data_IF_741730616521
#
_entry.id   IF_741730616521
#
_cell.length_a   1.000
_cell.length_b   1.000
_cell.length_c   1.000
_cell.angle_alpha   90.00
_cell.angle_beta   90.00
_cell.angle_gamma   90.00
#
_symmetry.space_group_name_H-M   'P 1'
#
loop_
_entity.id
_entity.type
_entity.pdbx_description
1 polymer ?
#
# COMPACT_ATOMS: atom_id res chain seq x y z
N UNK A 1 -10.24 9.77 7.42
CA UNK A 1 -10.40 8.26 7.36
C UNK A 1 -9.54 7.77 8.39
N UNK A 2 -10.22 6.84 9.27
CA UNK A 2 -9.60 6.41 10.07
C UNK A 2 -9.88 4.24 10.18
N UNK A 3 -8.75 3.55 10.92
CA UNK A 3 -9.21 2.30 11.25
C UNK A 3 -9.64 2.01 12.40
N UNK A 4 -10.36 1.27 12.82
CA UNK A 4 -10.49 0.44 13.91
C UNK A 4 -10.47 -1.13 14.16
N UNK A 5 -9.50 -1.32 15.11
CA UNK A 5 -9.23 -2.86 15.21
C UNK A 5 -10.05 -3.43 16.08
N UNK A 6 -10.87 -4.43 16.27
CA UNK A 6 -11.94 -4.73 17.18
C UNK A 6 -11.16 -6.24 17.04
N UNK A 7 -11.40 -6.80 18.30
CA UNK A 7 -10.91 -8.16 18.14
C UNK A 7 -12.46 -9.07 17.95
N UNK A 8 -11.89 -10.37 17.20
CA UNK A 8 -13.01 -11.37 17.15
C UNK A 8 -13.44 -11.89 18.29
N UNK A 9 -14.03 -12.26 19.13
CA UNK A 9 -14.91 -12.59 20.28
C UNK A 9 -13.88 -13.16 20.98
N UNK A 10 -14.32 -13.64 22.05
CA UNK A 10 -13.46 -14.77 23.20
C UNK A 10 -12.42 -13.80 24.17
N UNK A 11 -12.10 -14.46 24.41
CA UNK A 11 -10.98 -13.99 26.05
C UNK A 11 -9.59 -13.37 25.70
N UNK A 12 -9.41 -12.42 25.90
CA UNK A 12 -7.89 -11.72 25.69
C UNK A 12 -7.35 -12.56 25.85
N UNK A 13 -6.76 -13.70 25.78
CA UNK A 13 -6.15 -14.73 26.25
C UNK A 13 -4.49 -14.07 25.00
N UNK A 14 -3.28 -14.55 25.98
CA UNK A 14 -2.32 -14.65 25.13
C UNK A 14 -2.43 -14.92 23.53
N UNK A 15 -1.91 -14.46 22.81
CA UNK A 15 -1.26 -14.61 21.12
C UNK A 15 -2.70 -14.72 20.49
N UNK A 16 -3.58 -13.83 20.67
CA UNK A 16 -5.10 -13.60 19.88
C UNK A 16 -4.36 -12.63 18.55
N UNK A 17 -5.24 -13.08 17.98
CA UNK A 17 -4.83 -12.34 16.38
C UNK A 17 -5.41 -11.31 16.34
N UNK A 18 -4.23 -10.50 15.55
CA UNK A 18 -5.06 -8.56 15.59
C UNK A 18 -4.88 -8.86 13.70
N UNK A 19 -5.38 -8.06 13.42
CA UNK A 19 -5.93 -8.14 12.36
C UNK A 19 -5.62 -6.42 11.14
N UNK A 20 -4.94 -5.72 10.77
CA UNK A 20 -5.07 -3.97 10.65
C UNK A 20 -4.96 -4.34 8.86
N UNK A 21 -6.73 -3.15 8.53
CA UNK A 21 -6.58 -3.18 7.04
C UNK A 21 -6.90 -1.44 7.07
N UNK A 22 -6.33 -1.77 5.64
CA UNK A 22 -6.18 -0.66 5.21
C UNK A 22 -7.02 -0.77 3.33
N UNK A 23 -7.69 0.31 3.22
CA UNK A 23 -8.38 0.30 1.63
C UNK A 23 -8.19 1.95 1.06
N UNK A 24 -8.05 1.86 0.10
CA UNK A 24 -7.43 3.26 -0.98
C UNK A 24 -8.09 3.30 -2.24
N UNK A 25 -8.70 4.19 -2.74
CA UNK A 25 -9.36 4.45 -4.09
C UNK A 25 -8.65 5.75 -4.53
N UNK A 26 -8.22 5.80 -5.78
CA UNK A 26 -7.09 6.36 -6.37
C UNK A 26 -8.08 7.22 -7.53
N UNK A 27 -8.38 7.81 -8.07
CA UNK A 27 -8.81 8.56 -9.74
C UNK A 27 -7.23 8.33 -10.45
N UNK A 28 -7.96 7.74 -11.15
CA UNK A 28 -6.66 7.27 -12.68
C UNK A 28 -6.53 8.73 -13.30
N UNK A 29 -7.46 9.49 -13.52
CA UNK A 29 -6.71 10.67 -14.31
C UNK A 29 -6.20 11.64 -13.33
N UNK A 30 -5.96 11.49 -12.16
CA UNK A 30 -4.89 11.77 -11.25
C UNK A 30 -3.96 12.10 -11.51
N UNK A 31 -3.59 10.71 -11.52
CA UNK A 31 -2.04 10.09 -12.16
C UNK A 31 -1.93 10.43 -13.97
N UNK A 32 -3.01 10.53 -14.37
CA UNK A 32 -2.46 10.76 -16.09
C UNK A 32 -1.80 12.83 -15.72
N UNK A 33 -3.24 13.24 -15.19
CA UNK A 33 -2.70 15.01 -15.03
C UNK A 33 -1.09 14.89 -14.40
N UNK A 34 -1.00 14.10 -13.49
CA UNK A 34 0.46 14.06 -12.78
C UNK A 34 1.56 13.81 -13.08
N UNK A 35 1.65 12.56 -14.62
CA UNK A 35 2.55 12.24 -15.11
C UNK A 35 2.68 13.45 -16.48
N UNK A 36 1.50 13.94 -16.70
CA UNK A 36 1.72 14.64 -18.22
C UNK A 36 2.48 15.96 -17.38
N UNK A 37 1.85 16.73 -16.29
CA UNK A 37 2.40 18.17 -15.73
C UNK A 37 3.93 17.95 -14.46
N UNK A 38 3.82 16.76 -14.21
CA UNK A 38 4.96 16.39 -13.05
C UNK A 38 5.48 15.21 -13.41
N UNK A 39 5.90 14.78 -13.84
CA UNK A 39 6.66 13.82 -14.23
C UNK A 39 7.56 13.16 -13.47
N UNK A 40 8.42 13.90 -12.71
CA UNK A 40 9.79 14.07 -11.83
C UNK A 40 9.06 13.28 -10.50
N UNK A 41 7.96 13.54 -10.16
CA UNK A 41 7.26 13.19 -9.13
C UNK A 41 6.92 11.61 -8.70
N UNK A 42 7.03 10.97 -9.67
CA UNK A 42 7.14 9.76 -9.99
C UNK A 42 8.78 8.97 -9.37
N UNK A 43 9.49 9.31 -10.33
CA UNK A 43 10.94 9.33 -9.30
C UNK A 43 10.96 9.17 -7.95
N UNK A 44 10.68 10.50 -7.37
CA UNK A 44 10.55 10.86 -6.04
C UNK A 44 9.85 9.65 -5.07
N UNK A 45 8.12 9.01 -5.55
CA UNK A 45 7.45 8.07 -4.81
C UNK A 45 8.11 6.73 -5.10
N UNK A 46 8.45 6.36 -6.40
CA UNK A 46 7.85 5.07 -6.24
C UNK A 46 9.35 4.94 -6.57
N UNK A 47 10.00 3.28 -6.64
CA UNK A 47 10.97 2.90 -6.73
C UNK A 47 11.43 2.33 -7.96
N UNK A 48 12.65 2.10 -8.46
CA UNK A 48 12.86 2.11 -9.90
C UNK A 48 12.17 0.99 -10.55
N UNK A 49 12.21 0.10 -9.72
CA UNK A 49 11.41 -1.69 -10.03
C UNK A 49 10.05 -0.83 -10.38
N UNK A 50 9.33 0.02 -9.79
CA UNK A 50 7.89 0.16 -9.73
C UNK A 50 7.65 1.11 -11.16
N UNK A 51 8.47 2.05 -11.57
CA UNK A 51 8.56 2.62 -12.32
C UNK A 51 8.32 1.88 -13.60
N UNK A 52 9.52 1.01 -13.59
CA UNK A 52 10.31 0.38 -15.17
C UNK A 52 8.27 -0.68 -15.01
N UNK A 53 7.76 -1.21 -14.15
CA UNK A 53 6.92 -2.28 -14.15
C UNK A 53 5.61 -1.30 -14.67
N UNK A 54 5.42 0.03 -14.26
CA UNK A 54 4.33 0.97 -14.79
C UNK A 54 4.46 1.46 -16.29
N UNK A 55 5.79 1.96 -16.83
CA UNK A 55 5.80 2.51 -18.22
C UNK A 55 5.73 1.01 -19.21
N UNK A 56 6.14 -0.14 -18.38
CA UNK A 56 5.75 -1.28 -19.31
C UNK A 56 4.66 -1.30 -19.72
N UNK A 57 3.35 -0.33 -19.15
CA UNK A 57 1.67 -0.50 -19.99
C UNK A 57 1.34 0.18 -20.67
N UNK A 58 2.67 1.15 -21.36
CA UNK A 58 2.19 2.05 -21.78
C UNK A 58 1.22 3.50 -21.91
N UNK A 59 0.21 3.40 -22.59
CA UNK A 59 -0.70 3.91 -21.96
C UNK A 59 -1.74 3.79 -20.90
N UNK A 60 -1.97 2.94 -20.62
CA UNK A 60 -2.26 2.42 -19.43
C UNK A 60 -1.42 2.89 -18.08
N UNK A 61 -0.17 2.97 -18.14
CA UNK A 61 0.53 3.48 -17.00
C UNK A 61 0.10 4.28 -15.82
N UNK A 62 -0.56 5.23 -15.74
CA UNK A 62 -1.29 5.84 -15.20
C UNK A 62 -2.03 4.86 -14.43
N UNK A 63 -3.16 3.81 -14.61
CA UNK A 63 -3.60 2.89 -13.91
C UNK A 63 -2.76 2.28 -12.86
N UNK A 64 -1.28 1.69 -13.27
CA UNK A 64 -0.70 1.31 -12.35
C UNK A 64 0.08 2.04 -11.35
N UNK A 65 -0.10 3.32 -11.67
CA UNK A 65 1.07 4.06 -10.89
C UNK A 65 -0.05 4.91 -9.82
N UNK A 66 -1.87 4.49 -9.94
CA UNK A 66 -2.38 5.09 -9.33
C UNK A 66 -2.55 3.65 -8.18
N UNK A 67 -2.41 2.64 -8.66
CA UNK A 67 -2.49 1.35 -8.08
C UNK A 67 -1.34 1.56 -6.64
N UNK A 68 -0.47 1.80 -7.67
CA UNK A 68 1.00 1.94 -6.37
C UNK A 68 0.88 2.93 -5.41
N UNK A 69 0.22 4.06 -5.72
CA UNK A 69 0.16 5.10 -4.70
C UNK A 69 -0.85 4.89 -4.37
N UNK A 70 -1.95 3.81 -3.99
CA UNK A 70 -3.08 3.35 -3.43
C UNK A 70 -2.90 2.46 -2.52
N UNK A 71 -1.28 2.05 -2.98
CA UNK A 71 -0.98 0.54 -1.91
C UNK A 71 -0.67 1.31 -0.78
N UNK A 72 0.54 2.26 -0.92
CA UNK A 72 0.58 3.34 0.15
C UNK A 72 -0.16 3.69 1.17
N UNK A 73 -0.99 4.55 0.36
CA UNK A 73 -1.92 4.59 1.22
C UNK A 73 -3.30 3.88 2.06
N UNK A 74 -3.15 2.50 1.34
CA UNK A 74 -3.49 1.66 2.22
C UNK A 74 -2.75 1.17 3.02
N UNK A 75 -1.38 1.04 2.96
CA UNK A 75 -0.64 0.26 4.13
C UNK A 75 -0.40 1.42 5.33
N UNK A 76 -0.55 2.74 4.86
CA UNK A 76 -0.64 3.63 5.98
C UNK A 76 -1.81 3.74 6.89
N UNK A 77 -3.00 3.61 6.17
CA UNK A 77 -4.24 3.21 6.80
C UNK A 77 -3.89 1.82 7.56
N UNK A 78 -3.56 0.87 6.99
CA UNK A 78 -3.35 -0.29 8.00
C UNK A 78 -2.80 -0.20 8.86
N UNK A 79 -1.42 0.46 9.51
CA UNK A 79 -0.64 0.67 10.83
C UNK A 79 -1.24 2.09 11.22
N UNK A 80 -2.47 2.88 10.52
CA UNK A 80 -2.57 4.24 11.43
C UNK A 80 -1.96 5.23 11.80
N UNK A 81 -1.06 5.23 10.60
CA UNK A 81 -0.14 6.44 10.03
C UNK A 81 -0.65 6.92 8.74
N UNK A 82 -0.05 8.39 9.00
CA UNK A 82 -0.36 9.34 7.76
C UNK A 82 1.17 8.89 6.36
N UNK A 83 0.81 9.07 5.30
CA UNK A 83 2.57 9.25 4.68
C UNK A 83 2.57 10.75 4.77
N UNK A 84 3.43 11.15 5.05
CA UNK A 84 4.30 12.44 4.94
C UNK A 84 5.80 12.32 4.30
N UNK A 85 5.93 13.41 3.23
CA UNK A 85 7.12 13.89 2.77
C UNK A 85 7.94 12.47 2.22
N UNK A 86 9.19 12.47 2.87
CA UNK A 86 10.09 11.27 2.31
C UNK A 86 9.59 9.84 2.72
N UNK A 87 8.55 9.72 3.27
CA UNK A 87 8.20 8.46 3.60
C UNK A 87 7.41 7.75 2.94
N UNK A 88 7.43 8.05 0.98
CA UNK A 88 6.66 7.63 0.35
C UNK A 88 7.23 6.60 -0.11
N UNK A 89 8.58 6.37 -0.20
CA UNK A 89 9.49 5.28 -0.25
C UNK A 89 9.15 4.11 0.49
N UNK A 90 9.11 4.29 1.86
CA UNK A 90 9.02 3.15 2.68
C UNK A 90 8.18 2.06 3.08
N UNK A 91 6.76 2.46 2.26
CA UNK A 91 6.43 1.03 1.23
C UNK A 91 6.64 0.83 -0.37
N UNK A 92 6.68 -0.01 -0.33
CA UNK A 92 6.80 -0.31 -1.73
C UNK A 92 6.20 -2.23 -2.07
N UNK A 93 6.39 -1.99 -3.29
CA UNK A 93 5.82 -3.49 -4.37
C UNK A 93 6.55 -4.14 -4.96
N UNK A 94 6.49 -5.47 -4.75
CA UNK A 94 7.82 -6.26 -5.97
C UNK A 94 6.06 -7.09 -6.70
N UNK A 95 6.53 -8.08 -7.48
CA UNK A 95 5.70 -8.86 -8.07
C UNK A 95 6.49 -9.65 -7.85
N UNK A 96 5.55 -11.44 -7.68
CA UNK A 96 5.95 -12.48 -7.59
C UNK A 96 5.92 -13.34 -8.92
N UNK A 97 6.72 -14.55 -8.99
CA UNK A 97 6.78 -15.03 -10.57
C UNK A 97 5.26 -14.94 -11.33
N UNK A 98 4.63 -14.96 -10.45
CA UNK A 98 3.45 -14.93 -11.05
C UNK A 98 2.23 -13.78 -11.32
N UNK A 99 2.92 -12.53 -11.12
CA UNK A 99 2.65 -11.38 -11.08
C UNK A 99 1.62 -11.20 -10.21
N UNK A 100 1.67 -11.52 -8.91
CA UNK A 100 0.58 -11.20 -8.52
C UNK A 100 1.82 -10.20 -7.26
N UNK A 101 1.12 -9.14 -6.75
CA UNK A 101 1.64 -7.61 -6.12
C UNK A 101 2.35 -8.28 -4.50
N UNK A 102 3.08 -7.62 -4.34
CA UNK A 102 3.74 -7.97 -2.64
C UNK A 102 4.45 -6.91 -2.05
N UNK A 103 3.90 -6.24 -0.71
CA UNK A 103 4.21 -5.59 0.09
C UNK A 103 5.16 -5.38 0.44
N UNK A 104 6.04 -4.65 0.64
CA UNK A 104 7.18 -4.14 1.74
C UNK A 104 7.15 -3.59 2.24
N UNK A 105 7.61 -3.27 3.53
CA UNK A 105 7.85 -1.85 4.40
C UNK A 105 9.47 -1.76 5.04
N UNK A 106 9.82 -0.40 4.81
CA UNK A 106 10.73 -0.13 5.41
C UNK A 106 10.31 0.97 6.03
N UNK A 107 11.63 1.49 7.24
CA UNK A 107 11.98 2.87 7.64
C UNK A 107 11.13 2.92 8.51
N UNK A 108 10.16 4.13 8.52
CA UNK A 108 9.11 4.28 9.17
C UNK A 108 7.85 3.60 9.28
N UNK A 109 7.23 3.22 8.03
CA UNK A 109 6.63 2.05 8.51
C UNK A 109 6.77 0.50 8.83
N UNK A 110 8.06 0.48 8.86
CA UNK A 110 8.51 -1.00 8.99
C UNK A 110 8.49 -1.07 10.77
N UNK A 111 8.83 -0.01 11.05
CA UNK A 111 8.97 0.75 12.58
C UNK A 111 7.75 0.32 13.41
N UNK A 112 6.51 0.90 12.41
CA UNK A 112 5.05 0.76 13.20
C UNK A 112 4.77 -0.28 12.85
N UNK A 113 4.93 -0.76 11.86
CA UNK A 113 4.18 -2.55 11.83
C UNK A 113 5.07 -3.65 13.08
N UNK A 114 6.05 -3.22 13.49
CA UNK A 114 6.61 -3.54 14.67
C UNK A 114 6.20 -3.49 15.82
N UNK A 115 6.18 -1.78 16.13
CA UNK A 115 5.38 -1.08 17.21
C UNK A 115 3.85 -2.14 17.66
N UNK A 116 3.37 -2.35 16.42
CA UNK A 116 1.44 -2.85 16.28
C UNK A 116 1.98 -4.55 16.01
N UNK A 117 3.04 -5.42 16.46
CA UNK A 117 3.47 -6.91 15.92
C UNK A 117 2.84 -7.45 14.53
N UNK A 118 2.83 -6.70 13.74
CA UNK A 118 2.73 -7.14 12.43
C UNK A 118 3.65 -8.19 12.12
N UNK A 119 3.17 -9.62 11.95
CA UNK A 119 3.97 -10.38 11.50
C UNK A 119 3.47 -11.38 9.47
N UNK A 120 2.68 -10.77 9.03
CA UNK A 120 2.23 -11.25 8.04
C UNK A 120 1.10 -9.87 7.24
N UNK A 121 1.53 -9.80 5.96
CA UNK A 121 1.13 -8.88 5.24
C UNK A 121 0.64 -9.47 3.79
N UNK A 122 -0.70 -9.02 3.53
CA UNK A 122 -1.55 -9.12 2.21
C UNK A 122 -2.09 -8.19 1.74
N UNK A 123 -1.53 -8.25 -0.08
CA UNK A 123 -2.22 -6.73 -0.32
C UNK A 123 -3.19 -7.25 -2.19
N UNK A 124 -3.85 -6.63 -2.05
CA UNK A 124 -5.14 -6.86 -3.39
C UNK A 124 -5.13 -5.35 -4.26
N UNK A 125 -4.95 -5.55 -5.37
CA UNK A 125 -5.02 -4.34 -6.37
C UNK A 125 -5.87 -5.00 -7.10
N UNK A 126 -6.87 -3.59 -7.34
CA UNK A 126 -8.03 -3.73 -8.78
C UNK A 126 -8.32 -2.64 -9.11
N UNK A 127 -8.60 -2.22 -10.89
CA UNK A 127 -9.43 -1.27 -10.81
C UNK A 127 -10.15 -1.55 -11.93
N UNK A 128 -10.98 -0.66 -12.31
CA UNK A 128 -11.94 0.02 -13.25
C UNK A 128 -11.76 1.20 -13.81
N UNK A 129 -11.92 1.42 -15.38
CA UNK A 129 -11.79 2.14 -16.14
C UNK A 129 -11.80 3.80 -15.34
N UNK A 130 -11.86 4.24 -14.61
CA UNK A 130 -11.71 5.84 -13.46
C UNK A 130 -11.19 5.57 -12.37
N UNK A 131 -11.33 4.19 -11.82
CA UNK A 131 -10.72 4.02 -10.08
C UNK A 131 -9.58 2.47 -10.03
N UNK A 132 -8.16 2.92 -9.47
CA UNK A 132 -7.70 1.68 -8.68
C UNK A 132 -8.11 1.70 -7.28
N UNK A 133 -7.98 0.59 -6.95
CA UNK A 133 -8.52 0.51 -5.37
C UNK A 133 -7.25 -0.47 -5.02
N UNK A 134 -6.70 -0.62 -3.77
CA UNK A 134 -6.16 -0.46 -2.77
C UNK A 134 -6.51 -1.72 -1.89
N UNK A 135 -6.01 -2.78 -1.24
CA UNK A 135 -6.76 -3.26 -0.03
C UNK A 135 -5.39 -3.80 0.38
N UNK A 136 -5.04 -3.48 1.83
CA UNK A 136 -3.93 -4.34 2.57
C UNK A 136 -4.44 -4.55 3.76
N UNK A 137 -4.13 -6.13 3.78
CA UNK A 137 -4.52 -6.38 5.61
C UNK A 137 -3.11 -6.91 5.94
N UNK A 138 -2.91 -6.83 7.48
CA UNK A 138 -2.00 -7.03 8.29
C UNK A 138 -1.99 -7.87 9.36
N UNK A 139 -1.56 -8.92 9.69
CA UNK A 139 -1.69 -9.49 10.81
C UNK A 139 -0.67 -9.54 11.36
N UNK A 140 -1.41 -10.21 13.33
CA UNK A 140 -0.34 -9.88 13.96
C UNK A 140 -0.46 -10.59 14.96
N UNK A 141 0.53 -11.21 16.33
CA UNK A 141 -0.30 -11.12 17.33
C UNK A 141 0.72 -10.49 18.63
N UNK A 142 0.24 -9.73 19.19
CA UNK A 142 0.88 -9.56 20.70
C UNK A 142 0.99 -10.46 21.76
N UNK A 143 2.20 -10.50 22.26
CA UNK A 143 2.42 -11.75 23.82
C UNK A 143 2.30 -10.53 24.22
#
# INVERSE_FOLDING_TARGET
MYNRNVRAGGSGSEGDLMLFVGVDLVKIERWERILEKFPARAEKIFTPDEIAHCEKKGKKRAESYAALWGAREAAGKALGIGIFGSAWQDAYVTWSKWGAPELHLKGTFEKRARELGVTEMSISISHEDHMSIAVVVMAGGKS
#
